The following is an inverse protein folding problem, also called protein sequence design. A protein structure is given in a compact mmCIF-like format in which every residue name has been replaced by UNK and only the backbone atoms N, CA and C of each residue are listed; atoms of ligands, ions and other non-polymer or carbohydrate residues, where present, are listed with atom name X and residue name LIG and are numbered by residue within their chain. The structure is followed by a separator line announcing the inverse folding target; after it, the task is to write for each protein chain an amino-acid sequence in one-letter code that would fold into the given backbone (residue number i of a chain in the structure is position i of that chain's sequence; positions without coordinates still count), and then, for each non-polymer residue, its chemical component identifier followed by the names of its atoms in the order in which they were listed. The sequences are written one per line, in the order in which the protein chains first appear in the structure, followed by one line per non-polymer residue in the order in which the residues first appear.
data_IF_275963848918
#
_entry.id   IF_275963848918
#
_cell.length_a   1.000
_cell.length_b   1.000
_cell.length_c   1.000
_cell.angle_alpha   90.00
_cell.angle_beta   90.00
_cell.angle_gamma   90.00
#
_symmetry.space_group_name_H-M   'P 1'
#
loop_
_entity.id
_entity.type
_entity.pdbx_description
1 polymer ?
#
# COMPACT_ATOMS: atom_id res chain seq x y z
N UNK A 1 28.12 -56.80 -58.84
CA UNK A 1 26.81 -56.16 -58.57
C UNK A 1 26.94 -55.25 -57.45
N UNK A 2 27.84 -56.05 -56.31
CA UNK A 2 27.48 -55.57 -54.66
C UNK A 2 28.30 -53.91 -54.55
N UNK A 3 29.63 -53.82 -55.58
CA UNK A 3 30.34 -52.39 -55.42
C UNK A 3 29.30 -51.72 -56.17
N UNK A 4 28.40 -51.68 -57.02
CA UNK A 4 27.49 -50.64 -57.70
C UNK A 4 27.04 -49.70 -56.61
N UNK A 5 26.07 -50.73 -55.78
CA UNK A 5 25.39 -49.54 -54.71
C UNK A 5 25.90 -49.82 -53.35
N UNK A 6 27.07 -49.39 -52.98
CA UNK A 6 27.72 -49.12 -51.95
C UNK A 6 27.75 -47.96 -51.36
N UNK A 7 26.96 -47.38 -50.90
CA UNK A 7 26.71 -46.32 -50.31
C UNK A 7 25.20 -45.57 -50.34
N UNK A 8 24.96 -46.55 -51.61
CA UNK A 8 23.23 -45.78 -51.36
C UNK A 8 22.51 -46.65 -50.20
N UNK A 9 21.76 -45.97 -49.40
CA UNK A 9 20.88 -46.34 -48.24
C UNK A 9 19.99 -46.66 -48.96
N UNK A 10 19.18 -46.92 -50.04
CA UNK A 10 18.28 -47.44 -50.16
C UNK A 10 17.12 -46.24 -50.26
N UNK A 11 15.90 -46.09 -50.61
CA UNK A 11 14.88 -45.61 -50.51
C UNK A 11 14.24 -44.85 -49.17
N UNK A 12 14.31 -43.94 -49.21
CA UNK A 12 13.94 -43.10 -47.78
C UNK A 12 12.46 -42.94 -47.78
N UNK A 13 12.67 -43.84 -47.03
CA UNK A 13 10.52 -43.91 -46.41
C UNK A 13 10.41 -43.14 -45.23
N UNK A 14 9.01 -42.02 -45.81
CA UNK A 14 8.05 -41.22 -44.83
C UNK A 14 7.84 -42.41 -43.55
N UNK A 15 8.35 -41.99 -42.45
CA UNK A 15 8.12 -42.31 -41.62
C UNK A 15 6.88 -41.32 -40.24
N UNK A 16 6.17 -42.16 -39.41
CA UNK A 16 5.61 -41.19 -38.07
C UNK A 16 6.85 -40.82 -37.35
N UNK A 17 6.60 -40.45 -36.49
CA UNK A 17 7.40 -40.39 -34.71
C UNK A 17 7.08 -42.01 -34.10
N UNK A 18 8.06 -42.67 -33.85
CA UNK A 18 7.80 -43.35 -32.61
C UNK A 18 6.99 -42.70 -31.44
N UNK A 19 6.28 -43.59 -30.56
CA UNK A 19 5.12 -43.31 -30.03
C UNK A 19 6.11 -42.23 -28.22
N UNK A 20 7.47 -42.73 -28.34
CA UNK A 20 8.09 -42.07 -27.61
C UNK A 20 8.43 -40.90 -27.93
N UNK A 21 9.32 -40.72 -29.50
CA UNK A 21 9.45 -39.96 -29.69
C UNK A 21 8.57 -38.81 -29.81
N UNK A 22 7.22 -39.16 -30.11
CA UNK A 22 5.92 -38.04 -30.48
C UNK A 22 5.97 -37.52 -28.35
N UNK A 23 6.37 -38.39 -27.73
CA UNK A 23 5.56 -38.30 -26.44
C UNK A 23 6.17 -36.85 -26.17
N UNK A 24 7.77 -37.76 -26.07
CA UNK A 24 8.93 -36.42 -25.87
C UNK A 24 8.54 -35.52 -26.75
N UNK A 25 8.56 -35.38 -28.16
CA UNK A 25 8.63 -33.82 -28.90
C UNK A 25 7.02 -32.99 -28.43
N UNK A 26 6.13 -33.49 -28.29
CA UNK A 26 5.49 -32.49 -27.28
C UNK A 26 5.48 -32.01 -26.24
N UNK A 27 5.99 -33.08 -24.93
CA UNK A 27 6.88 -32.58 -23.69
C UNK A 27 7.92 -31.39 -24.09
N UNK A 28 8.42 -31.14 -24.88
CA UNK A 28 9.31 -29.89 -25.49
C UNK A 28 8.55 -28.82 -26.21
N UNK A 29 7.48 -29.25 -27.34
CA UNK A 29 6.87 -28.36 -27.68
C UNK A 29 6.36 -27.45 -26.51
N UNK A 30 5.89 -28.15 -25.49
CA UNK A 30 4.65 -27.76 -24.24
C UNK A 30 4.69 -27.25 -23.03
N UNK A 31 6.62 -27.49 -23.18
CA UNK A 31 7.05 -27.85 -21.42
C UNK A 31 5.98 -28.56 -20.74
N UNK A 32 4.44 -29.65 -20.55
CA UNK A 32 4.17 -29.95 -19.81
C UNK A 32 4.57 -31.46 -19.52
N UNK A 33 5.43 -31.40 -19.16
CA UNK A 33 6.11 -33.15 -18.43
C UNK A 33 4.78 -33.98 -18.31
N UNK A 34 3.54 -33.82 -17.60
CA UNK A 34 2.50 -34.56 -17.35
C UNK A 34 2.00 -35.30 -18.54
N UNK A 35 2.11 -34.09 -19.69
CA UNK A 35 1.55 -34.80 -20.98
C UNK A 35 2.04 -35.94 -21.49
N UNK A 36 0.84 -37.42 -21.66
CA UNK A 36 1.70 -38.49 -22.33
C UNK A 36 0.37 -38.95 -23.30
N UNK A 37 0.75 -38.57 -24.82
CA UNK A 37 -0.46 -37.87 -25.51
C UNK A 37 -0.19 -39.90 -26.38
N UNK A 38 0.83 -40.16 -26.33
CA UNK A 38 1.02 -41.97 -26.44
C UNK A 38 0.68 -42.88 -25.61
N UNK A 39 -0.13 -42.23 -24.61
CA UNK A 39 -0.44 -43.56 -23.55
C UNK A 39 -1.40 -44.45 -24.37
N UNK A 40 -2.43 -44.14 -25.27
CA UNK A 40 -3.56 -45.18 -25.78
C UNK A 40 -3.06 -45.57 -27.15
N UNK A 41 -1.98 -45.68 -27.26
CA UNK A 41 -1.36 -45.86 -28.69
C UNK A 41 -1.18 -47.47 -29.24
N UNK A 42 -1.27 -48.39 -29.66
CA UNK A 42 -0.62 -49.88 -30.48
C UNK A 42 0.96 -49.40 -29.87
N UNK A 43 1.52 -50.66 -29.11
CA UNK A 43 3.30 -50.40 -29.34
C UNK A 43 3.88 -50.25 -30.47
N UNK A 44 4.88 -49.78 -30.47
CA UNK A 44 5.40 -49.68 -32.20
C UNK A 44 5.76 -51.04 -32.62
N UNK A 45 5.44 -51.65 -33.99
CA UNK A 45 6.49 -52.70 -34.28
C UNK A 45 7.85 -52.32 -34.10
N UNK A 46 8.29 -53.90 -34.03
CA UNK A 46 9.95 -53.75 -34.58
C UNK A 46 10.18 -54.35 -35.87
N UNK A 47 10.61 -53.74 -36.30
CA UNK A 47 11.57 -54.72 -37.83
C UNK A 47 12.38 -55.57 -37.07
N UNK A 48 12.16 -56.43 -37.44
CA UNK A 48 12.94 -57.74 -37.04
C UNK A 48 14.47 -57.93 -36.53
N UNK A 49 14.92 -56.36 -36.77
CA UNK A 49 15.87 -56.06 -36.39
C UNK A 49 16.05 -55.55 -34.74
N UNK A 50 14.94 -55.74 -34.14
CA UNK A 50 14.97 -54.94 -33.08
C UNK A 50 14.83 -53.78 -32.66
N UNK A 51 14.49 -52.85 -33.26
CA UNK A 51 14.66 -51.43 -33.56
C UNK A 51 13.11 -50.69 -33.28
N UNK A 52 12.66 -50.15 -32.96
CA UNK A 52 11.41 -49.67 -33.09
C UNK A 52 11.04 -48.22 -33.37
N UNK A 53 12.34 -47.53 -34.16
CA UNK A 53 12.35 -46.25 -34.63
C UNK A 53 12.89 -46.42 -36.15
N UNK A 54 12.59 -47.59 -36.92
CA UNK A 54 12.64 -48.30 -38.31
C UNK A 54 11.38 -48.04 -38.89
N UNK A 55 11.55 -46.80 -40.05
CA UNK A 55 10.56 -46.21 -40.93
C UNK A 55 9.22 -47.26 -41.30
N UNK A 56 10.08 -48.27 -41.89
CA UNK A 56 9.51 -49.71 -42.71
C UNK A 56 8.39 -50.13 -41.62
N UNK A 57 8.87 -50.37 -40.32
CA UNK A 57 7.89 -50.82 -38.95
C UNK A 57 6.92 -49.79 -38.54
N UNK A 58 6.95 -48.89 -38.70
CA UNK A 58 5.98 -47.93 -38.24
C UNK A 58 4.72 -47.14 -38.85
N UNK A 59 3.55 -48.70 -39.13
CA UNK A 59 2.29 -48.29 -40.38
C UNK A 59 1.55 -47.37 -39.03
N UNK A 60 0.79 -46.81 -40.02
CA UNK A 60 -0.58 -46.15 -39.61
C UNK A 60 -1.34 -46.99 -40.62
N UNK A 61 -2.49 -47.32 -38.82
CA UNK A 61 -3.96 -47.74 -38.98
C UNK A 61 -4.72 -46.37 -39.02
N UNK A 62 -6.06 -47.01 -39.53
CA UNK A 62 -7.53 -45.47 -39.28
C UNK A 62 -7.65 -45.60 -37.85
N UNK A 63 -7.39 -47.02 -36.97
CA UNK A 63 -7.39 -46.40 -35.34
C UNK A 63 -6.44 -45.71 -35.04
N UNK A 64 -5.25 -46.03 -35.36
CA UNK A 64 -3.98 -45.13 -34.93
C UNK A 64 -4.15 -43.42 -35.28
N UNK A 65 -4.80 -43.16 -36.63
CA UNK A 65 -5.18 -41.89 -36.68
C UNK A 65 -5.67 -41.22 -36.06
N UNK A 66 -7.23 -41.73 -35.46
CA UNK A 66 -7.67 -41.58 -34.88
C UNK A 66 -7.18 -41.44 -33.45
N UNK A 67 -6.37 -41.95 -32.70
CA UNK A 67 -5.96 -41.90 -31.62
C UNK A 67 -4.34 -40.48 -31.47
N UNK A 68 -4.12 -40.42 -32.74
CA UNK A 68 -3.37 -39.39 -32.94
C UNK A 68 -4.38 -37.83 -33.00
N UNK A 69 -5.53 -37.75 -33.44
CA UNK A 69 -6.61 -36.78 -33.15
C UNK A 69 -6.93 -36.53 -32.09
N UNK A 70 -7.31 -37.78 -31.14
CA UNK A 70 -7.82 -37.48 -29.88
C UNK A 70 -6.47 -37.12 -28.93
N UNK A 71 -5.32 -37.05 -29.04
CA UNK A 71 -4.33 -37.01 -28.44
C UNK A 71 -4.14 -35.42 -28.57
N UNK A 72 -4.01 -35.04 -30.23
CA UNK A 72 -4.06 -33.66 -30.18
C UNK A 72 -5.39 -32.73 -29.63
N UNK A 73 -6.58 -33.21 -29.94
CA UNK A 73 -7.47 -32.70 -28.55
C UNK A 73 -6.95 -32.39 -26.93
N UNK A 74 -6.21 -33.19 -26.59
CA UNK A 74 -5.79 -33.61 -25.17
C UNK A 74 -5.20 -32.61 -25.19
N UNK A 75 -4.07 -32.18 -25.98
CA UNK A 75 -3.40 -31.75 -26.13
C UNK A 75 -3.29 -29.77 -26.04
N UNK A 76 -4.25 -29.97 -26.66
CA UNK A 76 -5.50 -28.67 -27.11
C UNK A 76 -5.62 -28.43 -25.81
N UNK A 77 -6.62 -28.88 -25.34
CA UNK A 77 -7.15 -28.19 -24.03
C UNK A 77 -5.90 -27.50 -22.87
N UNK A 78 -4.76 -28.18 -22.66
CA UNK A 78 -3.39 -27.70 -22.41
C UNK A 78 -3.30 -26.11 -22.85
N UNK A 79 -3.38 -25.91 -23.79
CA UNK A 79 -3.10 -24.67 -24.53
C UNK A 79 -3.77 -23.46 -23.87
N UNK A 80 -3.14 -22.29 -23.97
CA UNK A 80 -3.59 -21.48 -23.09
C UNK A 80 -3.65 -19.95 -24.11
N UNK A 81 -4.71 -19.08 -24.44
CA UNK A 81 -4.34 -17.97 -25.44
C UNK A 81 -3.84 -16.94 -25.10
N UNK A 82 -3.06 -16.04 -24.78
CA UNK A 82 -2.49 -15.18 -24.28
C UNK A 82 -2.83 -13.55 -25.29
N UNK A 83 -3.16 -12.64 -24.87
CA UNK A 83 -2.95 -11.86 -25.58
C UNK A 83 -1.70 -11.66 -26.49
N UNK A 84 -0.37 -11.91 -26.35
CA UNK A 84 0.96 -11.95 -26.86
C UNK A 84 0.97 -13.18 -27.79
N UNK A 85 0.29 -14.29 -27.44
CA UNK A 85 0.51 -15.83 -27.93
C UNK A 85 -0.09 -16.49 -27.61
N UNK A 86 0.66 -17.93 -27.44
CA UNK A 86 0.23 -19.46 -26.95
C UNK A 86 1.09 -19.76 -25.87
N UNK A 87 0.63 -20.29 -24.59
CA UNK A 87 1.54 -21.59 -23.53
C UNK A 87 0.38 -21.99 -23.43
N UNK A 88 1.02 -23.33 -22.62
CA UNK A 88 0.49 -24.25 -21.94
C UNK A 88 0.74 -24.25 -20.69
N UNK A 89 -0.01 -24.90 -19.87
CA UNK A 89 -0.44 -25.20 -18.49
C UNK A 89 -0.99 -27.00 -18.82
N UNK A 90 -0.40 -27.44 -17.12
CA UNK A 90 -0.40 -28.73 -16.78
C UNK A 90 -2.23 -28.68 -15.86
N UNK A 91 -2.83 -27.68 -15.90
CA UNK A 91 -4.68 -27.34 -16.08
C UNK A 91 -5.00 -27.61 -17.19
N UNK A 92 -6.43 -27.62 -17.31
CA UNK A 92 -7.08 -27.43 -18.26
C UNK A 92 -8.55 -26.93 -18.14
N UNK A 93 -8.77 -25.99 -16.95
CA UNK A 93 -9.70 -25.27 -16.90
C UNK A 93 -9.07 -23.68 -16.45
N UNK A 94 -9.88 -23.04 -17.76
CA UNK A 94 -10.22 -21.48 -16.88
C UNK A 94 -9.84 -20.85 -15.93
N UNK A 95 -10.50 -21.63 -14.88
CA UNK A 95 -10.38 -21.07 -13.27
C UNK A 95 -8.97 -21.52 -13.05
N UNK A 96 -8.35 -22.25 -13.34
CA UNK A 96 -6.81 -22.87 -12.74
C UNK A 96 -5.66 -21.76 -13.40
N UNK A 97 -5.89 -21.72 -15.05
CA UNK A 97 -5.00 -21.17 -15.41
C UNK A 97 -4.52 -19.50 -14.72
N UNK A 98 -6.35 -18.85 -14.17
CA UNK A 98 -6.12 -17.70 -13.84
C UNK A 98 -5.35 -17.55 -12.21
N UNK A 99 -5.85 -18.84 -11.32
CA UNK A 99 -5.58 -18.66 -10.13
C UNK A 99 -3.75 -19.07 -10.00
N UNK A 100 -3.24 -19.98 -11.35
CA UNK A 100 -1.61 -19.80 -11.40
C UNK A 100 -1.42 -18.36 -12.01
N UNK A 101 -1.52 -17.58 -12.45
CA UNK A 101 -1.20 -16.35 -12.87
C UNK A 101 -1.65 -15.54 -11.62
N UNK A 102 -2.61 -15.72 -11.19
CA UNK A 102 -2.20 -14.79 -9.86
C UNK A 102 -1.91 -14.91 -9.06
N UNK A 103 -1.44 -16.43 -8.55
CA UNK A 103 -0.34 -16.86 -7.81
C UNK A 103 1.07 -16.40 -8.02
N UNK A 104 1.90 -16.64 -9.63
CA UNK A 104 2.68 -16.10 -10.06
C UNK A 104 2.88 -14.90 -9.71
N UNK A 105 1.73 -13.76 -9.81
CA UNK A 105 1.93 -12.26 -9.62
C UNK A 105 1.96 -12.04 -8.27
N UNK A 106 1.28 -12.76 -7.43
CA UNK A 106 1.71 -12.40 -5.65
C UNK A 106 2.83 -12.68 -5.06
N UNK A 107 3.51 -14.14 -5.22
CA UNK A 107 4.76 -14.48 -5.54
C UNK A 107 5.73 -13.60 -5.86
N UNK A 108 5.54 -13.11 -7.01
CA UNK A 108 6.55 -11.51 -7.87
C UNK A 108 6.58 -10.36 -6.58
N UNK A 109 5.45 -10.13 -5.84
CA UNK A 109 5.35 -8.98 -5.38
C UNK A 109 5.53 -9.25 -3.76
N UNK A 110 5.62 -10.61 -3.34
CA UNK A 110 5.38 -10.98 -2.24
C UNK A 110 7.41 -10.97 -1.90
N UNK A 111 8.30 -10.85 -3.14
CA UNK A 111 9.51 -10.77 -3.01
C UNK A 111 9.90 -9.55 -2.18
N UNK A 112 9.04 -8.30 -2.23
CA UNK A 112 9.33 -7.07 -2.02
C UNK A 112 8.31 -6.40 -1.27
N UNK A 113 7.35 -7.07 -0.52
CA UNK A 113 6.15 -6.76 0.04
C UNK A 113 6.31 -7.42 1.52
N UNK A 114 5.93 -7.00 2.80
CA UNK A 114 5.69 -7.07 3.80
C UNK A 114 4.24 -8.17 3.75
N UNK A 115 4.54 -9.24 4.35
CA UNK A 115 3.22 -10.27 5.44
C UNK A 115 3.36 -9.41 6.84
N UNK A 116 2.81 -8.40 6.42
CA UNK A 116 1.79 -7.69 8.38
C UNK A 116 0.97 -8.61 8.82
N UNK A 117 1.26 -8.82 9.97
CA UNK A 117 -0.30 -10.20 10.20
C UNK A 117 -1.50 -9.85 9.80
N UNK A 118 -1.40 -11.41 9.39
CA UNK A 118 -3.17 -11.60 8.45
C UNK A 118 -3.94 -10.77 9.35
N UNK A 119 -4.34 -9.40 8.54
CA UNK A 119 -5.83 -8.86 9.00
C UNK A 119 -6.87 -9.37 8.70
N UNK A 120 -7.81 -10.53 9.08
CA UNK A 120 -9.03 -10.56 9.13
C UNK A 120 -9.91 -9.50 9.15
N UNK A 121 -10.20 -9.18 7.88
CA UNK A 121 -11.44 -8.49 7.66
C UNK A 121 -12.79 -9.24 7.45
N UNK A 122 -13.72 -8.86 8.40
CA UNK A 122 -15.21 -9.71 8.35
C UNK A 122 -15.39 -8.90 6.93
N UNK A 123 -15.43 -9.32 5.56
CA UNK A 123 -16.35 -8.57 5.01
C UNK A 123 -17.82 -9.39 4.30
N UNK A 124 -18.92 -8.76 4.75
CA UNK A 124 -20.44 -9.38 4.86
C UNK A 124 -20.36 -10.80 5.66
N UNK A 125 -20.11 -10.73 6.62
CA UNK A 125 -19.98 -11.91 7.51
C UNK A 125 -19.26 -13.41 7.34
N UNK A 126 -18.14 -13.40 6.60
CA UNK A 126 -17.23 -14.15 5.87
C UNK A 126 -15.84 -13.04 6.20
N UNK A 127 -15.04 -13.93 7.23
CA UNK A 127 -13.81 -13.70 7.61
C UNK A 127 -12.75 -13.94 6.29
N UNK A 128 -12.10 -13.07 5.43
CA UNK A 128 -11.29 -13.06 4.51
C UNK A 128 -9.98 -12.90 5.20
N UNK A 129 -9.27 -13.79 5.33
CA UNK A 129 -8.12 -13.53 5.61
C UNK A 129 -7.37 -13.49 3.99
N UNK A 130 -6.45 -12.26 4.53
CA UNK A 130 -5.81 -11.23 3.13
C UNK A 130 -4.25 -12.32 3.43
N UNK A 131 -4.08 -13.24 2.43
CA UNK A 131 -3.74 -14.44 2.44
C UNK A 131 -2.64 -13.92 1.36
N UNK A 132 -1.80 -13.21 1.88
CA UNK A 132 -0.71 -12.56 1.21
C UNK A 132 -0.12 -11.19 1.49
N UNK A 133 -0.13 -10.71 2.37
CA UNK A 133 0.10 -9.41 3.15
C UNK A 133 -0.84 -8.66 2.52
N UNK A 134 -0.04 -7.08 2.91
CA UNK A 134 -1.36 -5.78 2.58
C UNK A 134 -0.15 -5.33 1.29
N UNK A 135 0.89 -5.57 0.52
CA UNK A 135 1.52 -5.41 -0.57
C UNK A 135 1.72 -4.03 0.03
N UNK A 136 2.59 -4.16 1.31
CA UNK A 136 2.65 -2.78 1.94
C UNK A 136 4.89 -2.97 1.47
N UNK A 137 5.30 -1.88 1.03
CA UNK A 137 6.56 -1.82 1.18
C UNK A 137 7.24 -1.85 2.34
N UNK A 138 8.35 -2.76 3.06
CA UNK A 138 8.68 -2.61 4.11
C UNK A 138 9.72 -1.48 3.88
N UNK A 139 9.00 -0.34 4.62
CA UNK A 139 9.99 1.07 4.95
C UNK A 139 11.06 1.18 5.40
N UNK A 140 11.29 0.35 6.68
CA UNK A 140 12.35 0.15 7.67
C UNK A 140 14.15 -0.20 6.76
N UNK A 141 13.91 -1.42 5.99
CA UNK A 141 15.52 -1.63 5.52
C UNK A 141 15.51 -0.74 4.54
N UNK A 142 14.58 -0.29 3.62
CA UNK A 142 15.07 1.04 2.35
C UNK A 142 15.30 2.60 3.57
N UNK A 143 14.90 2.76 4.15
CA UNK A 143 14.94 4.20 5.35
C UNK A 143 16.33 3.26 5.94
N UNK A 144 16.87 2.43 6.63
CA UNK A 144 18.39 2.06 7.30
C UNK A 144 19.17 2.23 5.85
N UNK A 145 19.02 1.74 4.58
CA UNK A 145 19.79 1.60 3.61
C UNK A 145 20.41 3.38 3.32
N UNK A 146 19.09 4.21 3.16
CA UNK A 146 19.01 5.53 2.38
C UNK A 146 19.66 6.57 3.88
N UNK A 147 19.72 5.93 5.09
CA UNK A 147 20.92 6.69 5.96
C UNK A 147 22.18 5.88 6.10
N UNK A 148 21.96 5.03 6.19
CA UNK A 148 23.43 3.83 6.68
C UNK A 148 24.51 4.40 5.22
N UNK A 149 23.52 4.61 3.87
CA UNK A 149 24.77 4.67 2.94
C UNK A 149 24.62 6.47 2.28
N UNK A 150 23.97 7.24 2.97
CA UNK A 150 23.88 8.65 2.82
C UNK A 150 24.79 9.52 1.99
N UNK A 151 25.98 9.90 3.02
CA UNK A 151 27.12 9.97 2.36
C UNK A 151 27.77 9.53 0.99
N UNK A 152 28.13 7.96 0.76
CA UNK A 152 28.32 7.69 0.05
C UNK A 152 27.44 7.61 -1.63
N UNK A 153 26.05 7.57 -1.18
CA UNK A 153 25.46 8.05 -2.52
C UNK A 153 25.19 9.69 -2.68
N UNK A 154 26.01 10.07 -2.12
CA UNK A 154 25.57 11.93 -2.15
C UNK A 154 27.00 12.38 -2.97
N UNK A 155 27.88 11.80 -2.43
CA UNK A 155 29.40 11.77 -2.77
C UNK A 155 30.16 10.97 -4.06
N UNK A 156 28.68 10.07 -4.98
CA UNK A 156 29.11 9.39 -5.97
C UNK A 156 29.60 8.22 -5.40
N UNK A 157 29.92 8.16 -4.30
CA UNK A 157 31.55 6.71 -3.88
C UNK A 157 30.52 5.42 -4.30
N UNK A 158 29.32 5.56 -4.49
CA UNK A 158 28.56 3.93 -4.29
C UNK A 158 26.90 4.97 -5.27
N UNK A 159 26.00 3.52 -6.03
CA UNK A 159 24.91 3.85 -6.81
C UNK A 159 23.70 3.06 -6.38
N UNK A 160 22.39 3.99 -6.54
CA UNK A 160 21.34 3.25 -5.70
C UNK A 160 21.28 1.61 -6.40
N UNK A 161 21.63 1.75 -7.80
CA UNK A 161 21.88 -0.04 -8.24
C UNK A 161 22.76 -0.73 -7.22
N UNK A 162 23.87 -0.39 -7.06
CA UNK A 162 24.76 -1.26 -6.27
C UNK A 162 24.30 -1.31 -4.90
N UNK A 163 23.79 -0.30 -4.01
CA UNK A 163 23.10 -0.62 -2.56
C UNK A 163 22.01 -1.53 -2.90
N UNK A 164 21.18 -0.96 -3.60
CA UNK A 164 19.90 -1.77 -3.73
C UNK A 164 20.16 -3.50 -3.91
N UNK A 165 21.33 -3.82 -4.86
CA UNK A 165 21.73 -5.13 -5.02
C UNK A 165 22.26 -5.88 -3.68
N UNK A 166 23.49 -4.87 -2.99
CA UNK A 166 23.90 -5.08 -1.91
C UNK A 166 23.20 -5.84 -0.88
N UNK A 167 22.24 -4.65 -0.74
CA UNK A 167 21.17 -5.01 0.38
C UNK A 167 19.82 -5.76 -0.11
N UNK A 168 19.78 -6.80 -0.81
CA UNK A 168 18.38 -7.66 -1.45
C UNK A 168 17.39 -6.16 -1.62
N UNK A 169 17.60 -5.10 -2.12
CA UNK A 169 16.39 -4.12 -1.96
C UNK A 169 15.78 -4.03 -3.71
N UNK A 170 14.59 -3.39 -3.67
CA UNK A 170 14.25 -2.88 -4.97
C UNK A 170 14.56 -2.13 -5.44
N UNK A 171 15.57 -1.77 -6.65
CA UNK A 171 16.42 -0.44 -6.57
C UNK A 171 15.42 0.92 -7.15
N UNK A 172 14.47 0.37 -7.89
CA UNK A 172 13.46 1.08 -8.06
C UNK A 172 13.19 2.16 -7.14
N UNK A 173 12.49 1.03 -6.15
CA UNK A 173 11.90 1.97 -5.17
C UNK A 173 12.74 2.53 -4.24
N UNK A 174 14.22 2.12 -4.13
CA UNK A 174 15.36 2.87 -3.01
C UNK A 174 15.66 3.94 -3.92
N UNK A 175 15.59 4.12 -5.15
CA UNK A 175 15.88 5.17 -5.74
C UNK A 175 14.60 6.43 -5.78
N UNK A 176 13.05 5.99 -5.92
CA UNK A 176 11.83 7.13 -6.11
C UNK A 176 12.53 7.05 -4.53
N UNK A 177 12.17 6.67 -3.36
CA UNK A 177 12.23 6.74 -1.61
C UNK A 177 13.89 7.70 -1.39
N UNK A 178 14.64 7.72 -2.12
CA UNK A 178 16.01 8.61 -2.32
C UNK A 178 15.82 9.91 -2.74
N UNK A 179 15.22 10.36 -3.79
CA UNK A 179 15.23 11.31 -4.92
C UNK A 179 13.59 11.76 -4.13
N UNK A 180 12.89 11.43 -3.73
CA UNK A 180 11.38 12.65 -2.79
C UNK A 180 12.46 12.44 -1.79
N UNK A 181 13.10 11.87 -0.70
CA UNK A 181 13.68 12.50 0.48
C UNK A 181 14.38 13.55 0.30
N UNK A 182 15.21 13.72 -1.28
CA UNK A 182 16.29 14.54 -1.25
C UNK A 182 15.67 15.86 -2.15
N UNK A 183 14.91 15.96 -2.80
CA UNK A 183 14.28 16.75 -3.41
C UNK A 183 13.95 17.99 -2.96
N UNK A 184 13.61 19.03 -3.11
CA UNK A 184 13.88 20.83 -2.87
C UNK A 184 12.30 20.78 -2.98
N UNK A 185 11.66 20.75 -3.62
CA UNK A 185 10.21 21.16 -3.86
C UNK A 185 9.38 21.52 -2.42
N UNK A 186 9.18 22.34 -2.17
CA UNK A 186 8.06 22.61 -0.82
C UNK A 186 6.77 21.47 -0.58
N UNK A 187 7.06 21.06 0.39
CA UNK A 187 6.02 19.73 0.88
C UNK A 187 5.67 20.03 2.42
N UNK A 188 4.69 20.38 2.91
CA UNK A 188 3.97 20.68 4.23
C UNK A 188 3.97 19.14 5.11
N UNK A 189 3.84 18.20 4.18
CA UNK A 189 4.08 16.76 4.85
C UNK A 189 5.27 16.40 4.68
N UNK A 190 6.26 16.00 3.62
CA UNK A 190 7.30 15.79 3.22
C UNK A 190 8.31 16.33 3.96
N UNK A 191 8.65 17.68 4.22
CA UNK A 191 9.82 18.28 4.68
C UNK A 191 10.02 18.09 5.84
N UNK A 192 8.97 18.43 7.33
CA UNK A 192 9.03 17.57 8.47
C UNK A 192 9.78 16.13 8.23
N UNK A 193 10.03 15.40 7.45
CA UNK A 193 10.25 13.89 6.97
C UNK A 193 11.70 14.15 7.00
N UNK A 194 11.91 14.68 5.78
CA UNK A 194 13.09 15.08 5.01
C UNK A 194 14.06 15.66 6.15
N UNK A 195 13.89 16.60 6.75
CA UNK A 195 14.21 17.44 7.58
C UNK A 195 14.52 16.53 8.88
N UNK A 196 13.76 15.45 9.69
CA UNK A 196 14.25 14.47 10.63
C UNK A 196 15.52 13.15 9.93
N UNK A 197 14.63 13.01 8.53
CA UNK A 197 15.63 12.06 8.20
C UNK A 197 17.11 12.30 7.73
N UNK A 198 17.15 13.81 7.36
CA UNK A 198 18.63 14.34 6.98
C UNK A 198 19.80 14.13 8.81
N UNK A 199 18.72 14.48 9.82
CA UNK A 199 19.90 14.24 11.27
C UNK A 199 19.43 13.23 11.74
N UNK A 200 18.73 12.13 11.25
CA UNK A 200 18.79 10.84 11.53
C UNK A 200 19.85 9.99 11.08
N UNK A 201 19.99 8.52 12.22
CA UNK A 201 21.17 7.70 12.13
C UNK A 201 20.57 6.16 12.58
N UNK A 202 21.06 5.16 12.14
CA UNK A 202 20.30 4.04 11.84
C UNK A 202 19.26 3.32 13.34
N UNK A 203 19.83 4.43 14.41
CA UNK A 203 18.97 4.21 15.75
C UNK A 203 17.37 4.45 15.58
N UNK A 204 17.45 5.79 14.41
CA UNK A 204 16.20 6.65 14.47
C UNK A 204 15.21 5.91 13.12
N UNK A 205 15.55 4.83 12.81
CA UNK A 205 15.06 4.49 11.70
C UNK A 205 12.86 4.25 12.00
N UNK A 206 13.16 3.59 13.32
CA UNK A 206 11.88 2.99 13.55
C UNK A 206 10.87 4.19 14.17
N UNK A 207 11.57 5.40 14.06
CA UNK A 207 10.65 6.80 14.73
C UNK A 207 10.10 7.32 13.23
N UNK A 208 10.99 7.36 12.26
CA UNK A 208 10.63 7.68 11.17
C UNK A 208 9.76 7.13 10.36
N UNK A 209 10.37 5.55 10.36
CA UNK A 209 8.77 4.72 9.78
C UNK A 209 7.43 4.69 10.28
N UNK A 210 6.87 5.06 11.85
CA UNK A 210 6.14 5.46 12.47
C UNK A 210 5.66 6.99 12.10
N UNK A 211 6.47 8.04 11.84
CA UNK A 211 5.87 8.46 11.56
C UNK A 211 5.38 8.83 10.01
N UNK A 212 6.07 8.07 9.49
CA UNK A 212 5.35 7.83 7.84
C UNK A 212 4.05 7.49 7.75
N UNK A 213 3.90 6.30 8.66
CA UNK A 213 3.23 5.34 8.44
C UNK A 213 2.17 6.31 9.29
N UNK A 214 2.10 7.65 10.35
CA UNK A 214 1.06 7.78 10.39
C UNK A 214 0.51 9.05 9.62
N UNK A 215 1.18 9.51 8.63
CA UNK A 215 0.83 10.78 7.53
C UNK A 215 0.34 9.11 6.71
N UNK A 216 0.74 8.13 6.33
CA UNK A 216 -0.49 7.21 5.20
C UNK A 216 -1.62 7.15 5.95
N UNK A 217 -2.10 6.80 6.86
CA UNK A 217 -3.20 6.33 7.59
C UNK A 217 -3.95 7.36 7.19
N UNK A 218 -3.87 8.89 7.17
CA UNK A 218 -4.16 9.61 7.44
C UNK A 218 -4.65 10.37 6.06
N UNK A 219 -3.87 10.38 4.89
CA UNK A 219 -3.51 10.36 3.59
C UNK A 219 -4.95 9.96 2.77
N UNK A 220 -4.44 8.69 3.37
CA UNK A 220 -5.90 7.00 2.56
C UNK A 220 -6.29 6.71 3.57
N UNK A 221 -7.47 6.79 2.96
CA UNK A 221 -8.92 5.26 3.20
C UNK A 221 -8.80 4.03 2.61
N UNK A 222 -8.62 2.93 2.65
CA UNK A 222 -9.07 1.67 2.25
C UNK A 222 -10.76 1.51 2.58
N UNK A 223 -11.24 1.16 0.34
CA UNK A 223 -12.45 1.03 0.24
C UNK A 223 -12.67 -0.65 0.85
N UNK A 224 -13.76 -1.41 1.14
CA UNK A 224 -14.66 -2.15 1.25
C UNK A 224 -14.77 -3.09 -0.20
N UNK A 225 -13.64 -4.25 -0.20
CA UNK A 225 -13.59 -5.07 -1.41
C UNK A 225 -15.11 -5.22 -2.07
N UNK A 226 -15.39 -5.61 -3.20
CA UNK A 226 -16.38 -5.94 -3.31
C UNK A 226 -17.66 -4.48 -3.22
N UNK A 227 -17.42 -3.41 -3.16
CA UNK A 227 -18.38 -2.47 -3.03
C UNK A 227 -17.98 -1.51 -4.18
N UNK A 228 -16.71 -1.73 -5.15
CA UNK A 228 -15.99 -0.64 -6.04
C UNK A 228 -17.05 -0.97 -7.83
N UNK A 229 -17.52 0.52 -7.67
CA UNK A 229 -18.35 0.23 -9.01
C UNK A 229 -19.78 -0.17 -8.56
N UNK A 230 -20.44 0.25 -7.69
CA UNK A 230 -21.91 -0.07 -7.34
C UNK A 230 -22.07 1.22 -7.15
N UNK A 231 -23.64 1.65 -7.11
CA UNK A 231 -24.17 3.09 -6.83
C UNK A 231 -24.11 3.62 -5.73
N UNK A 232 -22.87 4.41 -5.57
CA UNK A 232 -22.87 4.82 -3.84
C UNK A 232 -21.36 4.20 -3.79
N UNK A 233 -21.08 3.85 -4.22
CA UNK A 233 -19.75 2.66 -3.83
C UNK A 233 -18.37 3.41 -3.89
N UNK A 234 -17.20 2.86 -2.97
CA UNK A 234 -15.94 3.45 -3.15
C UNK A 234 -15.62 3.40 -4.47
N UNK A 235 -15.12 4.69 -5.17
CA UNK A 235 -14.30 4.01 -6.61
C UNK A 235 -13.23 3.72 -6.63
N UNK A 236 -12.63 3.37 -5.64
CA UNK A 236 -11.30 2.44 -6.36
C UNK A 236 -10.99 1.96 -4.12
N UNK A 237 -9.83 1.24 -4.37
CA UNK A 237 -9.88 0.39 -3.18
C UNK A 237 -8.63 1.14 -2.26
N UNK A 238 -8.37 1.87 -2.75
CA UNK A 238 -7.51 3.29 -1.68
C UNK A 238 -7.95 4.34 -2.58
N UNK A 239 -8.38 4.99 -0.96
CA UNK A 239 -9.10 6.08 -1.63
C UNK A 239 -8.24 7.82 -0.73
N UNK A 240 -7.68 8.94 -1.75
CA UNK A 240 -7.36 10.08 -1.01
C UNK A 240 -8.19 10.30 0.10
N UNK A 241 -7.57 10.66 1.28
CA UNK A 241 -8.67 11.88 1.99
C UNK A 241 -7.87 12.96 2.34
N UNK A 242 -8.36 14.23 2.07
CA UNK A 242 -8.28 15.22 1.96
C UNK A 242 -8.04 16.05 4.00
N UNK A 243 -7.29 15.79 4.62
CA UNK A 243 -7.25 15.81 5.83
C UNK A 243 -6.98 17.66 6.47
N UNK A 244 -7.32 18.56 4.57
CA UNK A 244 -7.63 19.83 5.27
C UNK A 244 -9.00 20.12 5.48
N UNK A 245 -9.16 20.60 6.69
CA UNK A 245 -10.19 21.17 7.71
C UNK A 245 -10.42 22.49 7.58
N UNK A 246 -11.34 23.30 8.43
CA UNK A 246 -11.00 24.81 8.81
C UNK A 246 -11.64 24.24 10.19
N UNK A 247 -12.07 23.44 10.88
CA UNK A 247 -12.84 23.07 12.10
C UNK A 247 -12.80 21.15 12.35
N UNK A 248 -12.17 21.46 13.31
CA UNK A 248 -12.32 19.47 13.68
C UNK A 248 -12.54 19.36 14.94
N UNK A 249 -13.27 18.12 15.58
CA UNK A 249 -13.32 17.71 16.46
C UNK A 249 -12.79 16.48 16.85
N UNK A 250 -11.73 16.70 18.45
CA UNK A 250 -10.99 15.85 18.83
C UNK A 250 -11.94 14.81 19.88
N UNK A 251 -12.12 13.71 19.73
CA UNK A 251 -12.30 13.17 20.59
C UNK A 251 -11.62 11.49 21.16
N UNK A 252 -11.31 11.57 22.54
CA UNK A 252 -10.45 10.78 22.75
C UNK A 252 -11.09 9.88 24.61
N UNK A 253 -10.46 8.91 25.08
CA UNK A 253 -10.98 7.98 25.84
C UNK A 253 -9.89 9.09 27.10
N UNK A 254 -10.98 9.42 27.95
CA UNK A 254 -9.94 9.71 29.38
C UNK A 254 -9.13 8.43 29.88
N UNK A 255 -8.33 9.28 30.45
CA UNK A 255 -6.97 8.10 30.83
C UNK A 255 -7.26 8.03 32.50
N UNK A 256 -6.75 6.63 32.67
CA UNK A 256 -6.94 6.18 33.80
C UNK A 256 -5.53 7.36 34.65
N UNK A 257 -6.45 7.31 36.16
CA UNK A 257 -5.74 8.37 37.02
C UNK A 257 -6.85 9.21 38.04
N UNK A 258 -6.39 9.39 39.40
CA UNK A 258 -6.73 10.33 39.99
C UNK A 258 -7.34 11.88 39.52
N UNK A 259 -6.26 12.06 38.80
CA UNK A 259 -6.36 13.61 37.88
C UNK A 259 -6.14 13.21 36.49
N UNK A 260 -6.72 12.70 36.14
CA UNK A 260 -6.24 12.29 34.10
C UNK A 260 -5.78 13.50 34.21
N UNK A 261 -5.00 13.80 32.94
CA UNK A 261 -4.21 14.57 32.28
C UNK A 261 -4.33 14.88 30.64
N UNK A 262 -4.58 15.80 29.97
CA UNK A 262 -5.02 15.84 28.50
C UNK A 262 -4.13 16.92 28.19
N UNK A 263 -3.34 16.87 26.78
CA UNK A 263 -2.70 17.66 26.28
C UNK A 263 -3.39 17.67 25.27
N UNK A 264 -3.01 19.39 24.75
CA UNK A 264 -3.68 19.97 23.21
C UNK A 264 -2.07 20.23 22.43
N UNK A 265 -2.14 19.77 21.46
CA UNK A 265 -0.79 20.21 21.03
C UNK A 265 -0.92 21.47 19.85
N UNK A 266 -1.29 22.32 19.50
CA UNK A 266 -0.61 23.16 18.04
C UNK A 266 0.87 23.09 17.56
N UNK A 267 0.92 22.62 15.99
CA UNK A 267 2.34 23.60 15.31
C UNK A 267 1.60 23.88 14.47
N UNK A 268 2.60 24.89 14.19
CA UNK A 268 2.52 26.23 12.75
C UNK A 268 3.01 25.54 12.01
N UNK A 269 2.58 25.14 10.71
CA UNK A 269 3.47 24.23 9.62
C UNK A 269 3.36 25.26 8.61
N UNK A 270 2.68 26.45 8.42
CA UNK A 270 3.01 27.56 7.60
C UNK A 270 1.88 28.50 7.76
N UNK A 271 2.07 29.72 8.80
CA UNK A 271 1.07 31.09 9.21
C UNK A 271 1.96 31.81 9.74
N UNK A 272 1.92 33.07 9.06
CA UNK A 272 2.90 34.46 10.06
C UNK A 272 1.51 34.92 11.16
N UNK A 273 2.10 34.19 12.10
CA UNK A 273 1.54 34.93 13.75
C UNK A 273 -0.19 34.02 13.83
N UNK A 274 -0.59 33.69 13.45
CA UNK A 274 -1.65 33.09 13.58
C UNK A 274 -1.40 31.90 14.93
N UNK A 275 -2.79 31.70 15.58
CA UNK A 275 -2.66 30.12 16.87
C UNK A 275 -4.12 30.07 16.43
N UNK A 276 -4.13 28.74 16.63
CA UNK A 276 -5.24 27.44 16.83
C UNK A 276 -6.18 27.70 17.42
N UNK A 277 -7.39 27.73 17.58
CA UNK A 277 -8.32 28.10 18.62
C UNK A 277 -8.76 26.62 18.88
N UNK A 278 -8.63 26.46 20.32
CA UNK A 278 -9.36 25.39 21.25
C UNK A 278 -10.86 25.66 21.92
N UNK A 279 -11.84 24.86 21.73
CA UNK A 279 -12.87 25.53 21.72
C UNK A 279 -13.53 23.94 22.46
N UNK A 280 -15.00 24.46 23.32
CA UNK A 280 -15.99 23.54 23.75
C UNK A 280 -15.53 22.36 24.46
N UNK A 281 -14.52 22.28 24.90
CA UNK A 281 -13.99 21.41 26.04
C UNK A 281 -14.47 20.73 26.93
N UNK A 282 -15.40 19.18 26.81
CA UNK A 282 -16.12 18.69 27.42
C UNK A 282 -15.59 17.32 27.98
N UNK A 283 -16.30 16.82 28.75
CA UNK A 283 -16.00 15.24 29.42
C UNK A 283 -17.51 14.41 28.68
N UNK A 284 -18.12 13.63 27.95
CA UNK A 284 -18.94 13.20 27.63
C UNK A 284 -19.25 11.84 28.49
N UNK A 285 -19.97 10.99 29.22
CA UNK A 285 -20.44 10.38 29.51
C UNK A 285 -21.73 9.56 29.32
N UNK A 286 -21.53 8.48 28.56
CA UNK A 286 -23.13 7.80 28.12
C UNK A 286 -24.17 7.75 29.12
N UNK A 287 -25.49 8.36 28.54
CA UNK A 287 -26.30 8.61 30.14
C UNK A 287 -26.53 9.78 30.38
N UNK A 288 -25.69 10.78 30.56
CA UNK A 288 -25.35 11.75 31.65
C UNK A 288 -24.85 13.07 31.30
N UNK A 289 -25.26 13.80 31.84
CA UNK A 289 -25.09 15.77 30.68
C UNK A 289 -23.35 15.56 30.86
N UNK A 290 -23.12 16.01 29.63
CA UNK A 290 -21.58 16.51 29.12
C UNK A 290 -20.60 17.43 30.91
N UNK A 291 -20.21 17.12 30.55
CA UNK A 291 -19.30 18.08 32.15
C UNK A 291 -17.99 18.94 31.02
N UNK A 292 -18.17 20.13 31.65
CA UNK A 292 -17.77 21.35 30.85
C UNK A 292 -16.18 21.21 31.14
N UNK A 293 -15.14 20.94 30.31
CA UNK A 293 -13.79 21.78 31.30
C UNK A 293 -13.50 22.37 30.95
N UNK A 294 -12.75 23.44 31.81
CA UNK A 294 -11.87 24.60 31.95
C UNK A 294 -10.57 24.78 30.93
N UNK A 295 -11.08 25.34 29.64
CA UNK A 295 -9.29 25.39 29.06
C UNK A 295 -8.98 26.31 29.81
N UNK A 296 -7.21 26.72 29.90
CA UNK A 296 -7.08 27.79 31.14
C UNK A 296 -6.92 29.04 30.21
N UNK A 297 -7.67 30.28 30.98
CA UNK A 297 -7.57 31.14 30.30
C UNK A 297 -6.72 31.93 30.64
N UNK A 298 -5.82 31.69 29.47
CA UNK A 298 -4.95 33.45 29.42
C UNK A 298 -3.94 32.98 28.34
N UNK A 299 -3.61 33.55 27.23
CA UNK A 299 -3.10 33.69 25.81
C UNK A 299 -2.25 32.89 25.96
N UNK A 300 -1.95 31.43 25.40
CA UNK A 300 -0.40 31.27 24.54
C UNK A 300 -0.72 32.16 23.42
N UNK A 301 -0.27 32.90 22.87
CA UNK A 301 -0.35 33.67 21.99
C UNK A 301 1.57 33.65 20.85
N UNK A 302 1.54 31.95 20.73
CA UNK A 302 2.72 31.82 19.59
C UNK A 302 2.67 30.78 19.34
N UNK A 303 3.41 30.54 18.04
CA UNK A 303 3.60 29.36 17.08
C UNK A 303 4.32 28.37 18.04
N UNK A 304 3.53 27.23 17.81
CA UNK A 304 3.67 26.10 18.25
C UNK A 304 3.62 25.69 20.29
N UNK A 305 2.41 25.32 20.31
CA UNK A 305 1.80 25.57 21.73
C UNK A 305 1.46 24.06 22.50
N UNK A 306 1.80 23.84 23.86
CA UNK A 306 0.98 22.69 24.75
C UNK A 306 0.50 23.34 25.67
N UNK A 307 -0.70 22.90 26.00
CA UNK A 307 -1.76 23.20 26.65
C UNK A 307 -2.22 21.88 27.53
N UNK A 308 -1.55 21.88 28.48
CA UNK A 308 -2.04 20.88 29.77
C UNK A 308 -3.45 21.30 30.45
N UNK A 309 -4.43 20.40 29.76
CA UNK A 309 -6.00 20.23 30.81
C UNK A 309 -5.77 19.11 31.54
N UNK A 310 -6.60 19.69 32.64
CA UNK A 310 -6.53 18.72 34.29
C UNK A 310 -8.62 18.23 34.19
N UNK A 311 -8.69 16.81 33.90
CA UNK A 311 -10.13 16.48 33.52
C UNK A 311 -10.25 16.47 35.02
N UNK A 312 -12.30 16.14 35.23
CA UNK A 312 -12.15 16.04 36.80
C UNK A 312 -11.67 14.59 37.25
N UNK A 313 -11.86 14.33 38.79
CA UNK A 313 -11.49 13.36 39.38
C UNK A 313 -12.85 12.48 39.41
N UNK A 314 -12.81 11.04 39.36
CA UNK A 314 -13.69 10.33 39.75
C UNK A 314 -14.48 9.84 38.60
N UNK A 315 -14.11 9.92 37.25
CA UNK A 315 -14.65 9.60 35.95
C UNK A 315 -15.03 8.23 35.63
N UNK A 316 -16.09 7.58 35.40
CA UNK A 316 -16.68 6.61 35.30
C UNK A 316 -15.77 5.71 34.08
N UNK A 317 -15.07 4.29 33.92
CA UNK A 317 -15.12 3.74 33.31
C UNK A 317 -15.82 4.00 31.63
N UNK A 318 -15.16 4.30 30.26
CA UNK A 318 -16.03 4.72 29.09
C UNK A 318 -16.89 6.20 29.11
N UNK A 319 -15.98 6.95 30.03
CA UNK A 319 -15.67 8.37 29.62
C UNK A 319 -15.06 9.05 28.70
N UNK A 320 -15.50 9.83 27.78
CA UNK A 320 -14.78 10.24 27.12
C UNK A 320 -14.38 12.20 26.55
N UNK A 321 -12.84 12.30 26.49
CA UNK A 321 -12.96 14.15 26.03
C UNK A 321 -13.06 14.13 24.81
N UNK A 322 -13.92 15.51 24.86
CA UNK A 322 -14.12 15.85 23.50
C UNK A 322 -13.62 17.71 23.42
N UNK A 323 -12.77 17.46 22.58
CA UNK A 323 -12.61 19.22 22.06
C UNK A 323 -12.26 19.66 20.59
N UNK A 324 -12.75 20.89 21.43
CA UNK A 324 -13.04 21.55 19.11
C UNK A 324 -11.84 22.01 18.85
N UNK A 325 -11.65 21.94 18.01
CA UNK A 325 -10.17 22.92 16.96
C UNK A 325 -10.76 23.65 16.12
N UNK A 326 -10.30 25.20 16.05
CA UNK A 326 -10.66 25.61 14.24
C UNK A 326 -9.66 26.67 14.44
N UNK A 327 -9.52 27.10 13.02
CA UNK A 327 -8.66 28.57 12.81
C UNK A 327 -9.16 29.58 13.11
N UNK A 328 -8.36 30.62 13.53
CA UNK A 328 -9.27 31.86 13.75
C UNK A 328 -9.61 32.48 12.53
N UNK A 329 -10.74 33.43 12.75
CA UNK A 329 -11.56 34.32 11.46
C UNK A 329 -10.79 34.59 10.87
N UNK A 330 -9.58 35.38 11.06
CA UNK A 330 -8.54 36.45 10.96
C UNK A 330 -7.16 35.76 10.21
N UNK A 331 -7.21 34.38 10.22
CA UNK A 331 -5.80 33.84 9.63
C UNK A 331 -6.59 33.61 7.85
N UNK A 332 -5.04 33.71 7.32
CA UNK A 332 -4.60 33.82 6.20
C UNK A 332 -4.91 32.59 5.67
N UNK A 333 -5.46 32.56 4.08
CA UNK A 333 -6.03 31.47 3.39
C UNK A 333 -4.25 30.43 3.12
N UNK A 334 -3.27 31.01 3.34
CA UNK A 334 -2.28 30.08 3.47
C UNK A 334 -1.89 29.17 4.78
N UNK A 335 -2.91 29.60 5.75
CA UNK A 335 -2.38 29.24 7.14
C UNK A 335 -3.00 28.05 7.45
N UNK A 336 -2.21 27.24 7.43
CA UNK A 336 -1.52 26.15 8.07
C UNK A 336 -1.39 25.48 9.70
N UNK A 337 -1.79 24.98 10.27
CA UNK A 337 -1.40 24.25 11.58
C UNK A 337 -1.79 21.94 11.65
N UNK A 338 -0.57 22.02 12.32
CA UNK A 338 -1.15 20.42 12.87
C UNK A 338 -1.85 20.34 14.17
N UNK A 339 -2.74 20.06 14.89
CA UNK A 339 -3.25 19.84 16.11
C UNK A 339 -2.94 18.14 16.07
N UNK A 340 -2.88 18.34 17.93
CA UNK A 340 -2.92 16.56 18.74
C UNK A 340 -3.91 16.94 19.98
N UNK A 341 -4.18 15.90 20.21
CA UNK A 341 -4.80 15.27 21.67
C UNK A 341 -4.11 14.36 21.81
N UNK A 342 -3.79 14.11 23.22
CA UNK A 342 -2.41 13.63 23.74
C UNK A 342 -2.86 12.81 25.43
N UNK A 343 -2.98 11.59 25.48
CA UNK A 343 -3.04 11.38 27.39
C UNK A 343 -1.30 11.47 27.82
N UNK A 344 -0.51 11.30 26.91
CA UNK A 344 0.74 11.73 27.47
C UNK A 344 1.45 13.47 27.01
N UNK A 345 2.59 14.20 27.74
CA UNK A 345 3.16 15.27 27.22
C UNK A 345 3.84 14.97 25.65
N UNK A 346 3.74 15.61 24.67
CA UNK A 346 4.25 15.49 23.31
C UNK A 346 5.88 15.68 23.25
N UNK A 347 6.83 14.70 23.11
CA UNK A 347 7.96 14.58 23.21
C UNK A 347 8.88 15.68 22.38
N UNK A 348 10.20 15.69 22.78
CA UNK A 348 11.03 17.26 22.44
C UNK A 348 11.27 16.91 20.94
N UNK A 349 10.80 15.61 20.17
CA UNK A 349 11.42 15.23 18.66
C UNK A 349 10.28 15.56 18.18
N UNK A 350 8.88 15.89 18.83
CA UNK A 350 8.02 16.58 17.65
C UNK A 350 7.45 17.71 17.86
N UNK A 351 8.62 18.75 18.77
CA UNK A 351 9.18 20.47 18.49
C UNK A 351 9.97 20.30 17.43
N UNK A 352 10.77 19.62 17.21
CA UNK A 352 11.47 20.01 16.00
C UNK A 352 11.17 19.98 14.27
N UNK A 353 9.88 20.34 14.53
CA UNK A 353 9.19 21.19 13.42
C UNK A 353 9.51 22.71 13.32
N UNK A 354 10.53 22.98 14.30
CA UNK A 354 10.92 24.75 14.31
C UNK A 354 11.89 25.18 13.40
N UNK A 355 11.46 26.43 12.67
CA UNK A 355 12.20 27.33 11.91
C UNK A 355 13.39 27.39 10.75
N UNK A 356 13.05 27.67 9.77
CA UNK A 356 14.20 28.22 8.86
C UNK A 356 14.38 29.50 9.63
N UNK A 357 15.48 30.32 9.55
CA UNK A 357 15.91 31.57 9.02
C UNK A 357 15.17 32.44 8.40
N UNK A 358 14.31 33.69 8.11
CA UNK A 358 13.99 33.82 7.12
C UNK A 358 15.55 34.60 6.59
N UNK A 359 15.53 34.42 5.37
CA UNK A 359 16.59 34.64 4.15
C UNK A 359 15.87 36.37 3.73
N UNK A 360 16.89 37.41 4.39
CA UNK A 360 16.73 38.38 3.87
C UNK A 360 16.31 38.80 2.52
N UNK A 361 15.71 39.77 1.86
CA UNK A 361 15.51 39.75 0.51
C UNK A 361 16.79 41.49 0.27
N UNK A 362 17.80 40.91 -0.76
CA UNK A 362 18.64 42.02 -1.08
C UNK A 362 17.91 42.91 -1.55
N UNK A 363 18.10 44.32 -1.45
CA UNK A 363 17.63 45.11 -2.01
C UNK A 363 18.75 45.13 -3.28
N UNK A 364 17.20 45.36 -4.55
CA UNK A 364 17.98 45.81 -6.16
C UNK A 364 16.98 46.53 -6.80
N UNK A 365 17.24 47.86 -6.77
CA UNK A 365 16.79 49.26 -7.32
C UNK A 365 16.11 49.04 -8.46
N UNK A 366 15.29 49.35 -9.44
CA UNK A 366 14.38 49.47 -10.75
C UNK A 366 14.81 49.00 -12.09
N UNK A 367 13.63 49.70 -13.24
CA UNK A 367 12.55 50.06 -13.36
C UNK A 367 11.20 49.33 -14.09
N UNK A 368 10.22 50.09 -13.65
CA UNK A 368 8.80 49.87 -14.65
C UNK A 368 8.70 49.83 -15.95
N UNK A 369 7.67 48.78 -16.03
CA UNK A 369 6.54 48.96 -17.72
C UNK A 369 5.51 48.22 -16.82
N UNK A 370 4.64 49.51 -17.73
CA UNK A 370 3.43 48.99 -17.49
C UNK A 370 2.48 47.94 -18.38
N UNK A 371 1.80 47.24 -18.40
CA UNK A 371 0.66 47.00 -18.60
C UNK A 371 -0.48 45.86 -18.29
N UNK A 372 -1.32 46.81 -17.68
CA UNK A 372 -2.71 45.70 -17.49
C UNK A 372 -3.06 45.04 -17.95
N UNK A 373 -3.48 43.82 -17.28
CA UNK A 373 -4.31 42.82 -17.97
C UNK A 373 -5.42 42.03 -17.03
N UNK A 374 -6.42 42.19 -16.85
CA UNK A 374 -7.74 41.99 -15.98
C UNK A 374 -8.29 40.79 -16.46
N UNK A 375 -8.35 39.60 -15.95
CA UNK A 375 -9.40 38.49 -15.99
C UNK A 375 -9.60 37.71 -14.39
N UNK A 376 -10.35 37.44 -13.91
CA UNK A 376 -10.90 36.76 -12.80
C UNK A 376 -10.27 35.29 -12.59
N UNK A 377 -9.73 34.96 -11.62
CA UNK A 377 -9.74 33.94 -11.22
C UNK A 377 -9.95 33.38 -10.02
N UNK A 378 -10.76 32.08 -10.02
CA UNK A 378 -11.95 32.09 -9.02
C UNK A 378 -11.12 31.56 -7.78
N UNK A 379 -11.49 32.01 -6.69
CA UNK A 379 -11.02 31.55 -5.33
C UNK A 379 -10.82 30.02 -4.89
N UNK A 380 -9.51 29.76 -5.01
CA UNK A 380 -8.96 28.44 -4.52
C UNK A 380 -9.42 27.94 -2.93
N UNK A 381 -10.15 27.21 -2.73
CA UNK A 381 -10.72 26.67 -0.88
C UNK A 381 -9.42 25.97 -0.63
N UNK A 382 -8.77 26.37 0.30
CA UNK A 382 -7.50 26.33 1.07
C UNK A 382 -8.27 25.91 2.60
N UNK A 383 -7.36 24.98 2.97
CA UNK A 383 -7.34 24.71 4.88
C UNK A 383 -6.60 23.39 5.16
N UNK A 384 -6.42 23.12 6.76
CA UNK A 384 -5.74 22.68 7.31
C UNK A 384 -5.79 20.73 7.77
N UNK A 385 -4.26 20.56 7.31
CA UNK A 385 -4.50 18.89 7.37
C UNK A 385 -4.19 18.30 9.25
N UNK A 386 -5.39 17.38 9.39
CA UNK A 386 -5.37 15.81 9.99
C UNK A 386 -5.54 14.71 9.91
N UNK A 387 -4.96 13.88 10.95
CA UNK A 387 -4.52 12.68 11.39
C UNK A 387 -5.74 11.77 12.41
N UNK A 388 -6.34 10.88 11.81
CA UNK A 388 -7.05 9.92 13.20
C UNK A 388 -7.17 8.34 12.64
N UNK A 389 -6.25 7.65 13.10
CA UNK A 389 -6.64 6.22 13.21
C UNK A 389 -7.89 5.70 14.12
N UNK A 390 -8.59 4.58 13.36
CA UNK A 390 -9.36 4.03 13.69
C UNK A 390 -9.68 2.80 14.15
N UNK A 391 -9.84 2.23 15.26
CA UNK A 391 -10.18 1.08 15.27
C UNK A 391 -11.70 -0.36 14.83
N UNK A 392 -11.56 -0.94 14.89
CA UNK A 392 -12.52 -1.69 14.35
C UNK A 392 -13.09 -3.13 15.46
N UNK A 393 -13.71 -3.05 15.67
CA UNK A 393 -14.74 -4.42 17.02
C UNK A 393 -15.47 -5.40 16.33
N UNK A 394 -14.99 -6.74 16.41
CA UNK A 394 -15.50 -7.98 16.53
C UNK A 394 -15.81 -8.55 17.92
N UNK A 395 -16.83 -9.13 18.12
CA UNK A 395 -17.18 -9.55 19.41
C UNK A 395 -16.79 -10.57 19.80
N UNK A 396 -17.00 -10.72 21.72
CA UNK A 396 -16.40 -11.32 22.51
C UNK A 396 -16.84 -12.80 22.93
N UNK A 397 -15.59 -13.55 23.56
CA UNK A 397 -15.07 -14.50 24.30
C UNK A 397 -14.37 -14.56 24.69
N UNK A 398 -14.46 -14.58 26.58
CA UNK A 398 -13.68 -14.87 27.88
C UNK A 398 -12.83 -14.02 28.37
N UNK A 399 -12.51 -13.21 28.84
CA UNK A 399 -11.30 -12.53 30.07
C UNK A 399 -10.41 -13.02 30.26
N UNK A 400 -9.40 -12.67 30.89
CA UNK A 400 -8.88 -10.90 31.26
C UNK A 400 -7.35 -10.96 31.07
N UNK A 401 -7.66 -9.35 30.00
CA UNK A 401 -6.73 -8.07 30.38
C UNK A 401 -7.54 -7.77 29.48
N UNK A 402 -7.87 -5.87 30.26
CA UNK A 402 -8.97 -5.46 29.83
C UNK A 402 -8.20 -3.74 29.12
N UNK A 403 -8.54 -3.25 28.06
CA UNK A 403 -8.10 -1.97 27.41
C UNK A 403 -9.81 -1.87 27.00
N UNK A 404 -10.57 -1.21 26.79
CA UNK A 404 -12.35 -0.99 26.16
C UNK A 404 -11.78 0.00 24.93
N UNK A 405 -13.18 -0.43 24.29
CA UNK A 405 -13.21 -0.53 23.09
C UNK A 405 -14.27 0.68 22.39
N UNK A 406 -14.08 1.42 21.40
CA UNK A 406 -15.15 2.57 21.11
C UNK A 406 -15.62 1.92 19.85
N UNK A 407 -17.11 2.02 19.92
CA UNK A 407 -18.07 1.30 18.41
C UNK A 407 -19.46 2.41 17.99
N UNK A 408 -19.75 2.61 16.67
CA UNK A 408 -20.85 3.19 16.23
C UNK A 408 -21.40 2.57 15.18
N UNK A 409 -23.07 2.86 15.19
CA UNK A 409 -23.62 2.51 14.16
C UNK A 409 -24.85 3.27 14.03
N UNK A 410 -25.50 3.71 13.00
CA UNK A 410 -26.18 4.65 12.52
C UNK A 410 -27.59 4.70 12.66
N UNK A 411 -28.62 5.28 12.89
CA UNK A 411 -29.67 5.27 12.11
C UNK A 411 -30.27 6.90 12.14
N UNK A 412 -31.30 7.17 11.06
CA UNK A 412 -31.41 8.58 10.14
C UNK A 412 -33.17 9.15 10.63
N UNK A 413 -33.57 10.55 10.95
CA UNK A 413 -34.41 10.55 10.03
C UNK A 413 -34.13 12.74 9.60
N UNK A 414 -35.30 12.89 8.53
CA UNK A 414 -35.52 13.80 7.95
C UNK A 414 -35.97 15.01 8.68
N UNK A 415 -35.62 16.38 7.37
CA UNK A 415 -36.63 17.09 7.80
C UNK A 415 -37.82 17.81 7.45
N UNK A 416 -39.02 18.53 8.29
CA UNK A 416 -39.91 18.98 7.25
C UNK A 416 -39.08 20.18 6.20
N UNK A 417 -40.33 20.65 5.20
CA UNK A 417 -40.22 21.77 4.53
C UNK A 417 -40.48 22.76 4.80
N UNK A 418 -40.24 24.11 4.06
CA UNK A 418 -40.87 24.85 3.70
C UNK A 418 -40.26 25.03 2.39
#
# INVERSE_FOLDING_TARGET
MALANAGDPGPVVLRRLSNAEYAYAIRDLTGVATLDPAREFPVDGSAGEGFTNVGAALVMSPGLLSKYLDAGKDVAQHAVLLSDGLAFSDKVTKRDWTNEKIAAIKAFYARYSVTVKPESRTVQGIKVDLVGGDGRLPLQPYLTATITHRDALRDGTTTIPQVAHLLGLNAKYLGTLWTSLNEAAPSTFLDPIRADWRKATPTDVPALVDAIKSWQDSLSRFGAIGHIGKLNGPKGWQLPVDPVVTMEDFRMAVPEGASPKVFLSSVNLHADNASLIWSKARVVVKGKPDIAVALPAGKPSGPDQVIEVTLPAGLPKGAEFLVECHLPKEATAEACFQARVTAAPPSASSRSLRRRPTCRPASSRSPRATTKSTTPTAPRSAGCSFTTTRPTTAAAASTPSIAPPTSSTRWTRSPPRS
#
